data_IF_226704599449
#
_entry.id   IF_226704599449
#
_cell.length_a   1.000
_cell.length_b   1.000
_cell.length_c   1.000
_cell.angle_alpha   90.00
_cell.angle_beta   90.00
_cell.angle_gamma   90.00
#
_symmetry.space_group_name_H-M   'P 1'
#
loop_
_entity.id
_entity.type
_entity.pdbx_description
1 polymer ?
#
# COMPACT_ATOMS: atom_id res chain seq x y z
N UNK A 1 24.51 -17.58 -39.49
CA UNK A 1 23.12 -18.94 -38.66
C UNK A 1 22.07 -18.43 -38.56
N UNK A 2 20.78 -19.05 -38.76
CA UNK A 2 19.77 -17.91 -38.05
C UNK A 2 19.98 -18.98 -37.10
N UNK A 3 19.14 -18.48 -35.50
CA UNK A 3 19.41 -19.17 -34.34
C UNK A 3 18.33 -20.44 -34.76
N UNK A 4 18.49 -21.46 -34.07
CA UNK A 4 17.48 -22.89 -33.63
C UNK A 4 16.40 -22.43 -32.56
N UNK A 5 15.05 -22.59 -33.07
CA UNK A 5 14.35 -22.57 -31.63
C UNK A 5 14.26 -23.94 -31.16
N UNK A 6 13.65 -23.34 -29.59
CA UNK A 6 13.90 -24.50 -28.56
C UNK A 6 12.47 -25.56 -29.07
N UNK A 7 12.01 -26.39 -29.09
CA UNK A 7 10.82 -27.68 -29.20
C UNK A 7 10.36 -26.83 -28.34
N UNK A 8 8.70 -26.88 -28.30
CA UNK A 8 7.98 -26.50 -27.67
C UNK A 8 7.68 -27.74 -26.35
N UNK A 9 7.80 -27.92 -25.63
CA UNK A 9 7.58 -28.90 -24.25
C UNK A 9 6.16 -29.55 -24.55
N UNK A 10 6.43 -30.76 -23.64
CA UNK A 10 4.83 -31.49 -23.64
C UNK A 10 3.68 -31.11 -23.67
N UNK A 11 2.77 -30.60 -24.23
CA UNK A 11 1.32 -29.94 -23.25
C UNK A 11 1.10 -31.01 -22.35
N UNK A 12 0.35 -30.16 -21.32
CA UNK A 12 0.43 -31.26 -20.13
C UNK A 12 -1.48 -31.43 -20.42
N UNK A 13 -1.83 -32.36 -19.97
CA UNK A 13 -2.77 -32.79 -20.67
C UNK A 13 -4.20 -32.09 -19.57
N UNK A 14 -3.94 -31.37 -18.61
CA UNK A 14 -4.64 -30.40 -17.74
C UNK A 14 -5.60 -29.33 -18.29
N UNK A 15 -5.97 -29.56 -19.37
CA UNK A 15 -6.99 -28.91 -20.49
C UNK A 15 -8.21 -29.28 -19.72
N UNK A 16 -9.06 -28.70 -18.71
CA UNK A 16 -10.52 -29.02 -18.39
C UNK A 16 -11.21 -28.85 -19.48
N UNK A 17 -11.70 -29.82 -20.29
CA UNK A 17 -12.83 -29.52 -21.24
C UNK A 17 -14.28 -29.63 -20.37
N UNK A 18 -14.86 -28.46 -20.07
CA UNK A 18 -15.79 -28.06 -19.12
C UNK A 18 -17.11 -28.54 -20.12
N UNK A 19 -16.93 -29.33 -21.01
CA UNK A 19 -18.35 -29.88 -21.58
C UNK A 19 -19.13 -31.05 -21.22
N UNK A 20 -18.86 -31.59 -20.39
CA UNK A 20 -19.20 -32.90 -20.06
C UNK A 20 -20.04 -32.79 -19.07
N UNK A 21 -20.55 -31.43 -18.74
CA UNK A 21 -21.12 -31.55 -17.40
C UNK A 21 -22.58 -30.28 -18.00
N UNK A 22 -23.67 -31.55 -17.69
CA UNK A 22 -24.89 -30.57 -18.12
C UNK A 22 -25.08 -29.35 -16.89
N UNK A 23 -25.90 -28.42 -17.28
CA UNK A 23 -26.11 -26.76 -17.01
C UNK A 23 -26.28 -27.20 -15.36
N UNK A 24 -27.60 -28.46 -15.28
CA UNK A 24 -28.30 -28.86 -13.93
C UNK A 24 -26.67 -29.28 -12.74
N UNK A 25 -25.87 -30.53 -13.47
CA UNK A 25 -24.76 -30.57 -12.39
C UNK A 25 -23.69 -29.62 -12.14
N UNK A 26 -23.58 -28.54 -13.12
CA UNK A 26 -22.74 -27.42 -13.06
C UNK A 26 -23.82 -26.33 -11.62
N UNK A 27 -24.94 -26.16 -11.94
CA UNK A 27 -26.12 -25.33 -10.68
C UNK A 27 -25.93 -26.40 -9.77
N UNK A 28 -25.56 -27.50 -9.60
CA UNK A 28 -25.83 -28.11 -8.55
C UNK A 28 -24.44 -27.90 -7.33
N UNK A 29 -23.10 -28.53 -8.16
CA UNK A 29 -21.68 -27.58 -8.18
C UNK A 29 -21.52 -26.34 -7.18
N UNK A 30 -22.21 -25.23 -8.02
CA UNK A 30 -21.74 -24.16 -7.73
C UNK A 30 -23.14 -23.74 -6.23
N UNK A 31 -23.62 -24.43 -6.32
CA UNK A 31 -25.06 -24.37 -4.88
C UNK A 31 -24.15 -25.03 -3.72
N UNK A 32 -23.62 -26.02 -3.94
CA UNK A 32 -22.75 -27.11 -2.98
C UNK A 32 -21.60 -26.45 -2.55
N UNK A 33 -21.12 -25.46 -3.74
CA UNK A 33 -20.15 -24.56 -3.15
C UNK A 33 -20.01 -23.12 -2.14
N UNK A 34 -21.53 -22.29 -2.64
CA UNK A 34 -22.14 -21.45 -1.73
C UNK A 34 -22.85 -22.25 -0.73
N UNK A 35 -23.24 -23.16 -0.49
CA UNK A 35 -23.50 -23.76 0.98
C UNK A 35 -21.98 -24.00 1.67
N UNK A 36 -20.55 -24.91 0.90
CA UNK A 36 -19.90 -24.49 2.05
C UNK A 36 -19.47 -23.63 2.13
N UNK A 37 -19.29 -22.82 1.62
CA UNK A 37 -18.43 -21.13 1.84
C UNK A 37 -19.56 -20.65 3.25
N UNK A 38 -20.70 -20.64 3.11
CA UNK A 38 -22.37 -20.20 3.75
C UNK A 38 -21.61 -21.23 5.39
N UNK A 39 -21.22 -22.33 5.51
CA UNK A 39 -21.15 -22.89 6.70
C UNK A 39 -19.55 -22.52 7.39
N UNK A 40 -18.54 -22.45 6.50
CA UNK A 40 -17.51 -21.82 7.09
C UNK A 40 -17.07 -20.27 7.32
N UNK A 41 -18.55 -19.64 7.10
CA UNK A 41 -18.80 -18.33 7.76
C UNK A 41 -18.95 -17.79 8.71
N UNK A 42 -18.53 -18.69 9.60
CA UNK A 42 -18.99 -18.82 11.21
C UNK A 42 -17.47 -18.69 12.06
N UNK A 43 -16.81 -18.95 11.24
CA UNK A 43 -15.01 -18.33 11.70
C UNK A 43 -15.00 -17.25 11.98
N UNK A 44 -15.06 -16.48 13.37
CA UNK A 44 -14.14 -14.72 13.60
C UNK A 44 -13.73 -14.97 12.04
N UNK A 45 -13.77 -13.35 11.71
CA UNK A 45 -12.68 -12.95 10.73
C UNK A 45 -11.27 -12.80 11.81
N UNK A 46 -10.31 -13.74 10.96
CA UNK A 46 -9.28 -13.20 11.10
C UNK A 46 -8.29 -12.03 12.05
N UNK A 47 -8.11 -11.63 13.52
CA UNK A 47 -7.39 -10.26 13.94
C UNK A 47 -6.80 -9.70 12.82
N UNK A 48 -6.52 -8.56 13.76
CA UNK A 48 -4.99 -7.65 12.94
C UNK A 48 -3.73 -8.17 12.93
N UNK A 49 -3.04 -8.46 12.61
CA UNK A 49 -1.85 -8.59 12.88
C UNK A 49 -0.57 -8.17 13.52
N UNK A 50 -1.37 -6.90 14.14
CA UNK A 50 -0.75 -5.74 14.91
C UNK A 50 -1.60 -5.35 16.29
N UNK A 51 -0.88 -5.13 17.72
CA UNK A 51 -1.95 -4.53 18.60
C UNK A 51 -2.32 -3.24 18.30
N UNK A 52 -3.23 -2.07 18.62
CA UNK A 52 -3.21 -1.34 19.23
C UNK A 52 -2.26 -0.44 19.38
N UNK A 53 -1.22 -1.25 20.39
CA UNK A 53 -0.08 -0.25 21.10
C UNK A 53 0.70 -0.19 20.27
N UNK A 54 1.46 -0.97 19.12
CA UNK A 54 2.54 -1.11 17.92
C UNK A 54 1.80 -0.24 17.33
N UNK A 55 0.33 -0.09 16.92
CA UNK A 55 -0.12 1.25 15.94
C UNK A 55 0.00 2.43 16.44
N UNK A 56 -0.52 2.54 17.96
CA UNK A 56 0.00 3.88 18.03
C UNK A 56 1.85 4.17 17.94
N UNK A 57 2.46 3.29 18.37
CA UNK A 57 3.80 3.21 18.60
C UNK A 57 4.31 3.60 17.16
N UNK A 58 4.21 3.28 16.02
CA UNK A 58 4.34 3.16 14.49
C UNK A 58 4.02 4.29 14.12
N UNK A 59 2.72 5.23 14.42
CA UNK A 59 2.29 6.66 14.34
C UNK A 59 2.66 7.79 14.70
N UNK A 60 2.60 7.78 16.01
CA UNK A 60 3.95 8.66 16.47
C UNK A 60 5.51 8.70 16.16
N UNK A 61 6.17 7.78 15.66
CA UNK A 61 7.06 7.77 15.45
C UNK A 61 7.38 7.94 14.17
N UNK A 62 6.01 8.01 13.01
CA UNK A 62 6.41 8.06 11.82
C UNK A 62 5.56 9.88 11.82
N UNK A 63 5.05 10.56 12.73
CA UNK A 63 5.26 11.91 13.16
C UNK A 63 5.70 12.94 13.51
N UNK A 64 6.83 11.94 14.51
CA UNK A 64 8.14 12.69 15.22
C UNK A 64 9.29 12.94 13.46
N UNK A 65 9.25 11.56 12.90
CA UNK A 65 10.53 11.98 12.03
C UNK A 65 9.44 11.55 10.68
N UNK A 66 9.22 12.76 10.41
CA UNK A 66 8.62 12.47 8.81
C UNK A 66 9.72 12.10 7.59
N UNK A 67 11.14 11.90 7.74
CA UNK A 67 11.78 11.54 7.02
C UNK A 67 12.25 10.30 6.74
N UNK A 68 12.02 9.68 7.95
CA UNK A 68 12.06 8.27 8.07
C UNK A 68 11.95 7.45 7.11
N UNK A 69 12.32 6.63 6.42
CA UNK A 69 11.95 5.50 5.62
C UNK A 69 11.46 4.25 6.70
N UNK A 70 9.67 3.58 5.71
CA UNK A 70 9.27 2.38 6.01
C UNK A 70 10.12 1.11 7.09
N UNK A 71 10.99 1.05 6.39
CA UNK A 71 12.24 0.30 7.52
C UNK A 71 12.55 0.41 8.45
N UNK A 72 13.33 1.92 8.61
CA UNK A 72 13.54 2.47 9.22
C UNK A 72 12.36 2.88 10.77
N UNK A 73 11.34 3.05 10.32
CA UNK A 73 10.33 2.73 11.22
C UNK A 73 10.11 1.44 12.04
N UNK A 74 9.81 0.26 11.23
CA UNK A 74 9.84 -1.20 11.50
C UNK A 74 10.87 -1.06 12.52
N UNK A 75 12.32 -0.89 12.32
CA UNK A 75 13.33 -1.09 13.08
C UNK A 75 13.53 -0.46 14.31
N UNK A 76 13.73 0.60 14.41
CA UNK A 76 12.81 2.20 15.67
C UNK A 76 11.98 1.36 16.11
N UNK A 77 10.75 0.95 16.08
CA UNK A 77 9.61 0.66 16.96
C UNK A 77 9.56 -0.74 17.20
N UNK A 78 10.66 -1.58 16.65
CA UNK A 78 10.34 -3.36 17.09
C UNK A 78 9.51 -3.66 17.02
N UNK A 79 8.82 -3.39 15.02
CA UNK A 79 7.91 -4.10 14.71
C UNK A 79 8.39 -5.48 13.76
N UNK A 80 7.43 -6.26 13.77
CA UNK A 80 7.96 -8.09 13.02
C UNK A 80 6.67 -7.62 11.77
N UNK A 81 6.11 -6.78 11.76
CA UNK A 81 5.42 -6.72 10.49
C UNK A 81 5.77 -5.99 9.08
N UNK A 82 5.25 -6.59 7.89
CA UNK A 82 5.50 -6.43 6.74
C UNK A 82 5.43 -4.92 6.40
N UNK A 83 6.19 -4.53 5.99
CA UNK A 83 6.05 -2.83 5.17
C UNK A 83 5.22 -2.66 4.63
N UNK A 84 4.16 -3.21 4.11
CA UNK A 84 2.82 -3.16 3.14
C UNK A 84 1.42 -2.57 4.74
N UNK A 85 2.12 -3.25 6.04
CA UNK A 85 1.12 -3.36 7.25
C UNK A 85 1.00 -1.86 7.60
N UNK A 86 2.49 -1.43 7.54
CA UNK A 86 2.58 -0.22 7.97
C UNK A 86 2.55 1.08 7.22
N UNK A 87 2.48 0.78 5.68
CA UNK A 87 1.65 1.81 4.75
C UNK A 87 0.19 1.91 4.94
N UNK A 88 -0.77 0.55 5.25
CA UNK A 88 -2.04 0.83 5.33
C UNK A 88 -2.31 1.01 6.87
N UNK A 89 -1.65 0.81 7.36
CA UNK A 89 -1.89 1.66 9.66
C UNK A 89 -2.11 2.93 9.24
N UNK A 90 -0.93 3.51 8.41
CA UNK A 90 -0.17 4.93 7.60
C UNK A 90 -1.42 5.71 7.13
N UNK A 91 -1.74 4.87 6.26
CA UNK A 91 -2.93 5.20 5.48
C UNK A 91 -4.05 5.46 6.24
N UNK A 92 -4.51 4.73 6.91
CA UNK A 92 -5.69 5.02 7.60
C UNK A 92 -5.86 6.08 8.37
N UNK A 93 -4.53 6.50 9.37
CA UNK A 93 -4.09 8.00 9.79
C UNK A 93 -4.36 9.21 9.01
N UNK A 94 -4.69 8.80 7.75
CA UNK A 94 -4.42 9.83 6.73
C UNK A 94 -2.82 10.21 6.55
N UNK A 95 -1.79 9.78 6.46
CA UNK A 95 -0.17 9.99 6.61
C UNK A 95 0.12 8.83 4.98
N UNK A 96 -0.57 9.61 3.77
CA UNK A 96 -0.38 9.30 2.73
C UNK A 96 0.81 9.96 1.72
N UNK A 97 1.54 10.76 2.10
CA UNK A 97 2.79 11.75 1.75
C UNK A 97 3.34 12.10 2.41
N UNK A 98 4.00 11.14 3.51
CA UNK A 98 4.70 11.36 4.47
C UNK A 98 6.26 11.88 4.67
N UNK A 99 6.79 11.36 2.93
CA UNK A 99 8.15 11.78 3.02
C UNK A 99 8.18 13.08 2.25
N UNK A 100 7.96 14.56 2.88
CA UNK A 100 8.41 15.36 1.83
C UNK A 100 9.31 15.50 0.59
N UNK A 101 9.32 15.76 -0.28
CA UNK A 101 9.81 15.20 -1.44
C UNK A 101 11.44 15.66 -1.59
N UNK A 102 11.33 17.35 -0.85
CA UNK A 102 12.54 18.05 -0.38
C UNK A 102 12.27 19.48 -0.03
N UNK A 103 12.32 19.37 1.46
CA UNK A 103 12.39 20.82 2.01
C UNK A 103 13.63 21.44 1.39
N UNK A 104 13.24 22.68 0.61
CA UNK A 104 14.30 23.37 0.03
C UNK A 104 15.59 23.67 1.42
N UNK A 105 16.58 23.80 1.43
CA UNK A 105 17.11 24.06 3.03
C UNK A 105 16.80 25.05 2.66
N UNK A 106 17.22 25.62 4.08
CA UNK A 106 16.76 27.25 4.28
C UNK A 106 18.20 28.21 4.73
N UNK A 107 18.71 28.25 3.51
CA UNK A 107 20.10 29.13 3.89
C UNK A 107 19.40 30.33 3.43
N UNK A 108 20.26 30.64 4.64
CA UNK A 108 20.57 32.40 4.84
C UNK A 108 20.17 33.37 3.72
N UNK A 109 20.56 32.76 2.54
CA UNK A 109 20.26 33.58 0.71
C UNK A 109 18.99 32.77 0.41
N UNK A 110 18.08 32.11 0.49
CA UNK A 110 16.60 31.52 0.56
C UNK A 110 16.33 32.61 1.39
N UNK A 111 16.20 32.86 2.34
CA UNK A 111 15.59 33.31 3.67
C UNK A 111 15.60 34.79 2.93
N UNK A 112 16.89 35.94 2.33
CA UNK A 112 17.11 36.59 2.27
C UNK A 112 16.19 36.91 1.17
N UNK A 113 16.10 36.32 0.01
CA UNK A 113 15.64 36.24 -1.73
C UNK A 113 13.93 36.44 -1.10
N UNK A 114 13.87 35.99 0.05
CA UNK A 114 11.86 35.71 0.33
C UNK A 114 11.77 36.95 0.96
N UNK A 115 12.50 37.74 1.67
CA UNK A 115 12.26 38.80 2.04
C UNK A 115 12.22 40.00 1.30
N UNK A 116 13.11 39.92 0.73
CA UNK A 116 13.16 40.90 -0.32
C UNK A 116 12.19 40.65 -1.25
N UNK A 117 11.84 40.13 -1.91
CA UNK A 117 10.45 39.52 -2.38
C UNK A 117 9.30 40.04 -1.68
N UNK A 118 8.77 39.70 -0.33
CA UNK A 118 7.78 40.39 0.57
C UNK A 118 8.01 41.24 0.69
N UNK A 119 8.98 42.32 0.65
CA UNK A 119 9.24 43.82 0.53
C UNK A 119 8.77 44.11 -0.51
N UNK A 120 9.50 43.88 -1.43
CA UNK A 120 8.87 44.68 -2.73
C UNK A 120 7.12 44.48 -3.07
N UNK A 121 6.92 43.46 -2.88
CA UNK A 121 5.19 43.11 -2.99
C UNK A 121 4.69 43.21 -1.51
N UNK A 122 5.04 44.43 -0.94
CA UNK A 122 4.19 44.47 0.32
C UNK A 122 2.62 45.36 0.43
N UNK A 123 3.02 45.66 -0.77
CA UNK A 123 1.54 46.70 -1.20
C UNK A 123 0.60 46.24 -2.50
N UNK A 124 0.88 44.99 -3.26
CA UNK A 124 0.24 43.98 -4.16
C UNK A 124 -1.75 43.89 -3.21
N UNK A 125 -2.69 44.41 -4.00
CA UNK A 125 -3.74 43.87 -3.49
C UNK A 125 -4.27 43.56 -4.89
N UNK A 126 -4.95 42.46 -4.37
CA UNK A 126 -5.74 41.66 -5.99
C UNK A 126 -6.55 42.34 -6.66
N UNK A 127 -6.74 43.13 -7.14
CA UNK A 127 -7.48 44.30 -8.11
C UNK A 127 -6.73 45.10 -8.71
N UNK A 128 -5.37 45.61 -9.08
CA UNK A 128 -4.18 45.79 -9.70
C UNK A 128 -4.07 44.68 -10.87
#
# INVERSE_FOLDING_TARGET
>A
MPPQRTPLGSISGNSRWGKELTPYIRGQIAVRRIARRRLLLTTKAPGKSYTPAQERRCVRHARLNLKDIYQQVIDACGLLYRRSTVKKILKKHSICNWRAKKRPELIEAHALNRLTWCLAYRGWTSEE
#
